data_IF_534572219511
#
_entry.id   IF_534572219511
#
_cell.length_a   1.000
_cell.length_b   1.000
_cell.length_c   1.000
_cell.angle_alpha   90.00
_cell.angle_beta   90.00
_cell.angle_gamma   90.00
#
_symmetry.space_group_name_H-M   'P 1'
#
loop_
_entity.id
_entity.type
_entity.pdbx_description
1 polymer ?
#
# COMPACT_ATOMS: atom_id res chain seq x y z
N UNK A 1 -42.95 2.53 14.85
CA UNK A 1 -42.09 1.97 16.00
C UNK A 1 -41.72 0.35 14.82
N UNK A 2 -40.72 0.36 15.10
CA UNK A 2 -40.17 -0.95 14.29
C UNK A 2 -40.90 -2.34 15.04
N UNK A 3 -41.79 -3.11 14.23
CA UNK A 3 -41.79 -4.47 14.82
C UNK A 3 -40.99 -5.77 14.88
N UNK A 4 -40.52 -6.55 15.98
CA UNK A 4 -39.76 -7.15 15.72
C UNK A 4 -40.34 -8.51 14.78
N UNK A 5 -39.79 -9.15 14.08
CA UNK A 5 -40.32 -10.03 12.89
C UNK A 5 -40.62 -9.64 11.51
N UNK A 6 -40.95 -8.17 11.62
CA UNK A 6 -41.22 -7.46 10.22
C UNK A 6 -40.38 -7.50 8.88
N UNK A 7 -40.13 -8.52 8.19
CA UNK A 7 -39.06 -9.22 7.03
C UNK A 7 -38.53 -7.80 6.52
N UNK A 8 -39.69 -6.30 6.14
CA UNK A 8 -39.18 -5.22 5.73
C UNK A 8 -38.08 -4.11 7.03
N UNK A 9 -38.05 -4.33 8.17
CA UNK A 9 -37.36 -3.82 8.84
C UNK A 9 -35.78 -4.70 9.30
N UNK A 10 -36.14 -6.24 8.72
CA UNK A 10 -35.03 -7.39 9.05
C UNK A 10 -34.00 -6.77 7.70
N UNK A 11 -34.67 -6.54 6.61
CA UNK A 11 -33.76 -6.32 5.58
C UNK A 11 -32.92 -4.96 5.04
N UNK A 12 -33.85 -4.22 5.96
CA UNK A 12 -32.96 -2.67 6.12
C UNK A 12 -31.84 -2.73 7.17
N UNK A 13 -32.02 -3.85 8.34
CA UNK A 13 -31.16 -4.28 9.00
C UNK A 13 -30.01 -4.52 8.54
N UNK A 14 -30.09 -6.05 7.27
CA UNK A 14 -29.11 -6.49 6.66
C UNK A 14 -28.56 -5.57 5.51
N UNK A 15 -29.06 -4.52 5.21
CA UNK A 15 -28.51 -3.26 4.05
C UNK A 15 -27.65 -2.76 5.40
N UNK A 16 -28.07 -1.85 5.91
CA UNK A 16 -27.07 -1.52 6.64
C UNK A 16 -25.92 -1.95 7.77
N UNK A 17 -26.11 -3.52 7.90
CA UNK A 17 -25.07 -4.23 8.16
C UNK A 17 -23.90 -4.44 7.52
N UNK A 18 -24.03 -4.85 6.04
CA UNK A 18 -23.43 -4.51 4.91
C UNK A 18 -22.09 -3.44 4.66
N UNK A 19 -22.70 -1.94 5.48
CA UNK A 19 -22.01 -0.94 5.64
C UNK A 19 -20.92 -0.51 6.76
N UNK A 20 -21.12 -1.14 7.40
CA UNK A 20 -20.55 -1.58 9.17
C UNK A 20 -18.88 -1.63 8.89
N UNK A 21 -18.07 -2.29 7.90
CA UNK A 21 -16.90 -2.45 7.67
C UNK A 21 -16.05 -0.90 7.59
N UNK A 22 -17.00 -0.23 6.63
CA UNK A 22 -16.81 1.41 6.94
C UNK A 22 -15.68 1.90 7.94
N UNK A 23 -16.50 1.93 9.28
CA UNK A 23 -16.20 1.98 10.40
C UNK A 23 -14.84 1.59 10.60
N UNK A 24 -14.76 0.73 11.39
CA UNK A 24 -13.22 -0.14 11.44
C UNK A 24 -12.30 0.61 10.53
N UNK A 25 -12.83 0.63 9.40
CA UNK A 25 -11.47 1.16 8.30
C UNK A 25 -11.42 2.35 8.66
N UNK A 26 -12.29 3.47 8.61
CA UNK A 26 -12.14 5.00 8.84
C UNK A 26 -11.24 5.42 9.98
N UNK A 27 -11.74 4.67 11.26
CA UNK A 27 -11.14 5.10 12.82
C UNK A 27 -9.83 4.26 12.61
N UNK A 28 -10.10 3.32 12.03
CA UNK A 28 -8.27 2.31 11.97
C UNK A 28 -7.24 3.36 10.97
N UNK A 29 -7.44 4.15 9.94
CA UNK A 29 -7.14 4.86 9.31
C UNK A 29 -6.49 5.93 10.61
N UNK A 30 -7.28 6.76 10.56
CA UNK A 30 -7.39 7.79 11.91
C UNK A 30 -6.55 7.58 12.82
N UNK A 31 -6.64 6.47 13.28
CA UNK A 31 -5.99 6.12 14.48
C UNK A 31 -4.24 5.84 14.40
N UNK A 32 -4.17 5.32 12.45
CA UNK A 32 -2.83 4.81 12.32
C UNK A 32 -2.18 6.42 11.48
N UNK A 33 -3.04 7.18 11.49
CA UNK A 33 -2.29 8.17 11.18
C UNK A 33 -0.96 8.73 10.17
N UNK A 34 -0.88 8.46 9.31
CA UNK A 34 0.16 8.55 8.34
C UNK A 34 0.34 9.60 6.92
N UNK A 35 -1.11 10.12 6.84
CA UNK A 35 -1.17 10.88 5.45
C UNK A 35 -2.12 11.83 5.60
N UNK A 36 -3.06 12.56 6.44
CA UNK A 36 -4.38 13.45 6.30
C UNK A 36 -4.48 14.24 4.66
N UNK A 37 -3.14 14.92 4.43
CA UNK A 37 -3.59 15.66 3.22
C UNK A 37 -1.93 15.74 1.83
N UNK A 38 -2.59 15.57 1.22
CA UNK A 38 -2.08 15.10 -0.50
C UNK A 38 -0.63 15.94 -0.57
N UNK A 39 -0.39 16.47 0.33
CA UNK A 39 1.43 17.12 0.45
C UNK A 39 1.84 17.11 1.89
N UNK A 40 1.45 16.17 2.61
CA UNK A 40 2.08 16.44 3.98
C UNK A 40 3.45 16.00 4.31
N UNK A 41 3.79 14.87 3.47
CA UNK A 41 5.92 14.63 2.97
C UNK A 41 6.41 15.76 2.19
N UNK A 42 5.26 16.26 1.09
CA UNK A 42 6.07 17.47 0.66
C UNK A 42 6.47 18.33 1.90
N UNK A 43 5.21 18.91 2.45
CA UNK A 43 5.29 19.89 3.18
C UNK A 43 6.06 19.63 4.22
N UNK A 44 6.29 18.62 4.94
CA UNK A 44 7.35 18.05 5.82
C UNK A 44 8.65 17.99 5.34
N UNK A 45 8.66 18.35 4.44
CA UNK A 45 10.27 18.02 4.03
C UNK A 45 10.62 19.79 3.64
N UNK A 46 9.78 20.78 3.04
CA UNK A 46 9.67 21.75 3.32
C UNK A 46 9.88 22.93 4.16
N UNK A 47 8.99 21.94 5.18
CA UNK A 47 9.09 22.48 6.63
C UNK A 47 10.59 22.53 7.10
N UNK A 48 11.01 21.04 6.81
CA UNK A 48 12.19 20.61 7.92
C UNK A 48 13.53 21.36 6.81
N UNK A 49 13.31 21.88 5.57
CA UNK A 49 14.19 22.50 5.17
C UNK A 49 14.20 24.02 5.82
N UNK A 50 13.57 24.68 6.24
CA UNK A 50 13.61 26.12 6.92
C UNK A 50 14.20 25.56 8.20
N UNK A 51 14.40 24.87 8.76
CA UNK A 51 15.19 24.08 10.13
C UNK A 51 16.47 23.81 10.14
N UNK A 52 16.65 23.19 8.41
CA UNK A 52 17.88 22.64 8.27
C UNK A 52 18.72 23.34 8.57
N UNK A 53 20.11 22.76 9.04
CA UNK A 53 21.37 23.48 9.54
C UNK A 53 22.67 22.36 8.57
N UNK A 54 23.66 23.07 8.21
CA UNK A 54 24.83 22.03 7.65
C UNK A 54 25.94 22.15 8.48
N UNK A 55 26.34 20.68 8.87
CA UNK A 55 27.70 20.44 9.58
C UNK A 55 28.55 21.75 8.66
N UNK A 56 29.74 21.97 9.87
CA UNK A 56 30.34 23.46 9.45
C UNK A 56 31.72 22.57 8.46
N UNK A 57 32.01 22.63 7.83
CA UNK A 57 33.17 22.42 6.97
C UNK A 57 34.16 23.24 6.54
N UNK A 58 35.27 23.16 6.73
CA UNK A 58 36.35 23.89 6.94
C UNK A 58 36.41 24.99 5.24
N UNK A 59 36.58 25.96 5.36
CA UNK A 59 37.17 27.05 6.62
C UNK A 59 36.23 27.10 8.07
N UNK A 60 35.00 27.18 7.58
CA UNK A 60 33.90 27.64 8.31
C UNK A 60 33.90 27.00 9.06
N UNK A 61 33.46 27.12 10.81
CA UNK A 61 33.74 26.49 12.05
C UNK A 61 32.01 26.47 12.87
N UNK A 62 30.99 27.62 11.89
CA UNK A 62 30.00 27.64 12.15
C UNK A 62 28.75 26.78 11.53
N UNK A 63 28.08 26.54 12.34
CA UNK A 63 26.83 25.62 11.18
C UNK A 63 25.91 26.64 10.82
N UNK A 64 26.46 26.32 9.06
CA UNK A 64 25.13 27.72 7.91
C UNK A 64 23.75 26.78 8.29
N UNK A 65 22.73 27.91 7.88
CA UNK A 65 21.54 27.34 7.73
C UNK A 65 21.53 26.40 5.79
N UNK A 66 21.54 25.55 5.39
CA UNK A 66 21.25 25.25 4.24
C UNK A 66 19.86 24.63 4.15
N UNK A 67 19.67 24.12 2.64
CA UNK A 67 18.50 23.30 2.15
C UNK A 67 18.78 21.90 2.57
N UNK A 68 17.74 21.33 3.09
CA UNK A 68 17.65 19.62 3.43
C UNK A 68 17.77 19.10 2.06
N UNK A 69 18.93 18.63 1.42
CA UNK A 69 18.94 17.83 0.30
C UNK A 69 18.65 16.18 0.21
N UNK A 70 19.66 16.03 2.06
CA UNK A 70 19.32 14.59 1.84
C UNK A 70 18.40 13.78 2.15
N UNK A 71 17.04 14.29 2.19
CA UNK A 71 16.04 13.39 1.87
C UNK A 71 15.19 13.74 0.79
N UNK A 72 14.94 12.67 -0.12
CA UNK A 72 13.95 12.84 -1.30
C UNK A 72 12.99 12.17 -1.75
N UNK A 73 11.81 12.42 -2.13
CA UNK A 73 10.67 11.61 -2.11
C UNK A 73 11.12 11.28 -3.37
N UNK A 74 10.63 10.10 -4.05
CA UNK A 74 10.78 9.95 -5.94
C UNK A 74 10.09 8.55 -6.00
N UNK A 75 9.13 8.59 -7.38
CA UNK A 75 8.42 7.07 -7.34
C UNK A 75 9.79 6.45 -7.91
N UNK A 76 9.92 4.80 -8.00
CA UNK A 76 10.52 3.89 -8.60
C UNK A 76 11.93 3.80 -8.17
N UNK A 77 13.23 3.71 -8.83
CA UNK A 77 14.35 3.36 -8.53
C UNK A 77 15.18 3.92 -7.31
N UNK A 78 15.75 3.80 -6.77
CA UNK A 78 16.68 4.03 -5.97
C UNK A 78 17.82 4.79 -6.47
N UNK A 79 18.38 6.07 -6.72
CA UNK A 79 19.73 6.46 -7.53
C UNK A 79 20.91 5.84 -6.83
N UNK A 80 22.19 5.09 -7.23
CA UNK A 80 23.06 4.76 -6.96
C UNK A 80 24.05 5.32 -6.26
N UNK A 81 24.57 5.78 -5.24
CA UNK A 81 26.26 6.80 -4.69
C UNK A 81 26.99 6.17 -5.11
N UNK A 82 27.54 6.48 -6.36
CA UNK A 82 28.99 6.47 -6.83
C UNK A 82 30.40 7.04 -5.63
N UNK A 83 31.41 5.67 -5.66
CA UNK A 83 32.50 5.54 -5.13
C UNK A 83 33.52 6.63 -5.78
N UNK A 84 33.56 7.19 -6.88
CA UNK A 84 34.41 7.52 -7.75
C UNK A 84 35.01 8.67 -6.92
N UNK A 85 36.72 8.56 -6.96
CA UNK A 85 37.64 9.43 -6.61
C UNK A 85 37.48 11.03 -7.43
N UNK A 86 37.81 12.01 -6.29
CA UNK A 86 37.94 12.93 -7.05
C UNK A 86 36.77 14.23 -7.70
N UNK A 87 35.88 14.27 -6.84
CA UNK A 87 35.12 15.84 -6.36
C UNK A 87 34.87 16.35 -5.02
N UNK A 88 35.66 17.10 -5.04
CA UNK A 88 36.14 17.72 -3.38
C UNK A 88 35.26 18.87 -3.60
N UNK A 89 33.91 18.63 -3.59
CA UNK A 89 33.12 19.56 -3.81
C UNK A 89 31.68 18.87 -3.31
N UNK A 90 31.22 19.75 -2.29
CA UNK A 90 29.74 18.94 -0.98
C UNK A 90 28.59 18.84 -2.23
N UNK A 91 28.58 18.82 -3.32
CA UNK A 91 27.03 18.98 -3.99
C UNK A 91 27.07 17.25 -4.24
N UNK A 92 26.10 16.45 -3.62
CA UNK A 92 25.66 15.46 -4.59
C UNK A 92 24.92 15.80 -5.76
N UNK A 93 25.38 16.79 -7.05
CA UNK A 93 25.10 16.46 -8.11
C UNK A 93 24.78 15.34 -8.74
N UNK A 94 23.95 14.83 -8.19
CA UNK A 94 23.42 13.04 -8.95
C UNK A 94 22.85 13.87 -10.86
N UNK A 95 23.78 14.03 -11.46
CA UNK A 95 23.28 14.72 -13.01
C UNK A 95 22.28 14.33 -13.72
N UNK A 96 22.76 12.51 -13.36
CA UNK A 96 21.03 11.62 -14.22
C UNK A 96 19.96 10.93 -13.07
N UNK A 97 19.87 12.04 -11.71
CA UNK A 97 19.00 10.98 -10.73
C UNK A 97 17.65 11.64 -11.05
N UNK A 98 17.75 12.83 -11.88
CA UNK A 98 16.29 13.12 -12.69
C UNK A 98 15.49 12.67 -13.82
N UNK A 99 16.49 11.62 -14.48
CA UNK A 99 15.75 10.85 -15.78
C UNK A 99 15.62 8.93 -15.66
N UNK A 100 15.88 8.85 -14.57
CA UNK A 100 15.83 7.19 -14.36
C UNK A 100 14.13 6.74 -14.26
N UNK A 101 13.33 7.08 -15.25
CA UNK A 101 12.35 6.86 -15.82
C UNK A 101 12.31 5.31 -16.15
N UNK A 102 11.51 4.11 -15.48
CA UNK A 102 11.33 2.96 -16.02
C UNK A 102 10.00 3.58 -17.54
N UNK A 103 10.69 2.73 -18.52
CA UNK A 103 9.53 2.63 -19.71
C UNK A 103 8.31 2.36 -19.40
N UNK A 104 7.17 2.25 -20.02
CA UNK A 104 5.75 2.59 -19.71
C UNK A 104 5.39 0.95 -20.32
N UNK A 105 4.52 -0.11 -20.31
CA UNK A 105 3.89 -0.84 -20.63
C UNK A 105 2.65 -0.95 -21.65
N UNK A 106 2.34 -0.49 -22.67
CA UNK A 106 1.65 -0.04 -23.57
C UNK A 106 1.13 1.25 -22.60
N UNK A 107 1.96 2.05 -22.67
CA UNK A 107 1.53 3.79 -21.79
C UNK A 107 0.95 3.59 -20.86
N UNK A 108 1.00 2.39 -19.73
CA UNK A 108 0.56 2.59 -18.24
C UNK A 108 1.95 2.11 -17.50
N UNK A 109 1.99 2.74 -16.20
CA UNK A 109 3.45 2.78 -15.56
C UNK A 109 3.46 1.37 -14.60
N UNK A 110 4.56 0.86 -14.96
CA UNK A 110 4.79 -0.62 -14.58
C UNK A 110 4.76 -0.39 -13.02
N UNK A 111 5.03 0.44 -12.00
CA UNK A 111 4.95 0.55 -10.77
C UNK A 111 3.65 1.72 -10.39
N UNK A 112 2.65 2.19 -11.15
CA UNK A 112 1.38 2.30 -11.27
C UNK A 112 1.09 2.51 -9.65
N UNK A 113 0.39 1.98 -9.23
CA UNK A 113 -0.10 2.27 -7.68
C UNK A 113 0.97 2.76 -6.70
N UNK A 114 2.48 2.46 -6.80
CA UNK A 114 3.04 2.70 -5.59
C UNK A 114 3.62 3.85 -6.01
N UNK A 115 3.43 4.71 -7.40
CA UNK A 115 3.52 5.77 -7.57
C UNK A 115 2.68 7.02 -7.24
N UNK A 116 1.81 6.39 -7.16
CA UNK A 116 -0.08 7.06 -6.65
C UNK A 116 0.34 7.39 -5.19
N UNK A 117 0.28 8.88 -4.76
CA UNK A 117 -0.11 9.16 -3.50
C UNK A 117 -1.33 9.06 -3.17
N UNK A 118 -1.26 8.48 -1.16
CA UNK A 118 -2.71 8.91 -0.97
C UNK A 118 -2.85 7.36 0.22
N UNK A 119 -3.20 6.92 0.66
CA UNK A 119 -3.51 5.90 1.52
C UNK A 119 -4.09 4.69 1.12
N UNK A 120 -4.81 4.62 -0.09
CA UNK A 120 -5.68 3.86 -0.86
C UNK A 120 -4.88 2.76 -1.62
N UNK A 121 -3.34 3.57 -2.12
CA UNK A 121 -2.06 3.08 -2.49
C UNK A 121 -1.68 2.41 -2.20
N UNK A 122 -1.56 2.35 -0.55
CA UNK A 122 -0.61 1.30 0.34
C UNK A 122 -0.51 0.04 0.47
N UNK A 123 -0.90 -0.72 0.10
CA UNK A 123 -1.09 -2.07 -0.58
C UNK A 123 0.10 -2.11 -1.66
N UNK A 124 0.68 -1.10 -2.59
CA UNK A 124 1.46 -1.41 -3.51
C UNK A 124 2.80 -0.97 -3.00
N UNK A 125 3.00 -0.26 -1.34
CA UNK A 125 4.21 -0.10 -0.98
C UNK A 125 4.99 -0.95 -0.21
N UNK A 126 3.96 -2.25 -0.05
CA UNK A 126 3.90 -3.10 1.31
C UNK A 126 5.80 -4.06 0.74
N UNK A 127 6.61 -3.88 -0.11
CA UNK A 127 7.92 -4.41 -0.41
C UNK A 127 8.67 -2.83 0.02
N UNK A 128 8.47 -1.92 -0.66
CA UNK A 128 9.73 -0.66 -0.61
C UNK A 128 9.37 -0.24 0.66
N UNK A 129 8.03 0.24 1.43
CA UNK A 129 8.35 0.19 2.55
C UNK A 129 9.17 -0.73 3.57
N UNK A 130 8.83 -1.95 3.57
CA UNK A 130 9.39 -3.03 4.30
C UNK A 130 10.66 -2.85 4.16
N UNK A 131 11.19 -2.68 2.95
CA UNK A 131 12.89 -2.40 2.40
C UNK A 131 13.69 -0.64 3.11
N UNK A 132 12.51 0.20 3.31
CA UNK A 132 13.03 1.54 3.67
C UNK A 132 13.17 1.49 5.35
N UNK A 133 12.01 0.78 5.58
CA UNK A 133 11.92 0.78 7.36
C UNK A 133 13.40 -0.36 7.71
N UNK A 134 13.91 -1.01 7.02
CA UNK A 134 14.83 -2.28 7.84
C UNK A 134 16.02 -1.62 7.38
N UNK A 135 16.22 -0.40 5.80
CA UNK A 135 17.32 0.41 5.94
C UNK A 135 17.68 1.47 6.74
N UNK A 136 16.72 1.87 7.55
CA UNK A 136 16.66 2.75 8.42
C UNK A 136 16.89 2.13 9.70
N UNK A 137 16.20 0.94 10.04
CA UNK A 137 16.60 0.21 11.63
C UNK A 137 18.02 -0.02 11.37
N UNK A 138 18.23 -0.72 10.12
CA UNK A 138 20.01 -1.01 10.10
C UNK A 138 20.91 -0.10 10.00
N UNK A 139 20.45 1.15 10.10
CA UNK A 139 21.44 2.33 10.15
C UNK A 139 21.68 2.72 11.64
N UNK A 140 20.22 2.91 12.30
CA UNK A 140 20.16 3.19 13.51
C UNK A 140 21.25 2.43 14.19
N UNK A 141 21.02 0.72 14.10
CA UNK A 141 21.26 0.11 14.81
C UNK A 141 23.31 -0.06 15.04
N UNK A 142 23.65 0.14 13.42
CA UNK A 142 24.73 0.15 13.56
C UNK A 142 25.74 1.81 13.93
N UNK A 143 24.95 2.89 14.13
CA UNK A 143 24.92 4.25 14.41
C UNK A 143 25.26 3.85 16.03
N UNK A 144 24.42 3.62 16.23
CA UNK A 144 24.32 2.78 18.00
C UNK A 144 24.89 2.45 18.21
N UNK A 145 25.64 0.94 17.72
CA UNK A 145 26.93 0.23 17.80
C UNK A 145 27.97 0.96 17.89
N UNK A 146 28.54 1.96 16.93
CA UNK A 146 29.80 2.54 16.58
C UNK A 146 29.95 3.32 17.86
N UNK A 147 28.54 4.01 18.18
CA UNK A 147 28.19 5.19 19.46
C UNK A 147 29.14 4.47 20.36
N UNK A 148 28.62 3.08 20.43
CA UNK A 148 29.07 2.45 21.92
C UNK A 148 30.66 1.46 22.06
N UNK A 149 30.68 1.57 21.15
CA UNK A 149 32.51 1.03 20.90
C UNK A 149 33.48 1.98 20.78
N UNK A 150 33.08 3.58 21.26
CA UNK A 150 33.75 4.47 21.12
C UNK A 150 34.51 4.44 19.87
N UNK A 151 34.21 3.90 18.81
CA UNK A 151 35.25 4.66 17.49
C UNK A 151 35.28 5.75 17.03
N UNK A 152 34.31 6.30 17.82
CA UNK A 152 34.58 8.15 17.68
C UNK A 152 35.81 8.52 18.48
N UNK A 153 36.69 7.95 19.35
CA UNK A 153 37.84 8.42 20.18
C UNK A 153 38.20 7.39 20.86
N UNK A 154 39.84 7.59 20.33
CA UNK A 154 41.12 7.15 21.23
C UNK A 154 41.91 5.68 21.04
N UNK A 155 41.76 5.43 19.97
CA UNK A 155 42.36 4.08 19.31
C UNK A 155 42.00 4.14 17.97
N UNK A 156 43.22 4.38 17.30
CA UNK A 156 43.24 4.56 15.83
C UNK A 156 43.55 3.37 15.00
N UNK A 157 42.85 3.30 14.08
CA UNK A 157 43.32 2.82 12.80
C UNK A 157 43.24 3.72 11.14
N UNK A 158 44.27 3.15 10.68
CA UNK A 158 44.66 4.09 9.39
C UNK A 158 44.81 5.27 8.90
N UNK A 159 45.43 6.11 8.10
CA UNK A 159 45.29 7.32 7.66
C UNK A 159 44.24 7.99 7.09
N UNK A 160 43.67 7.15 6.02
CA UNK A 160 42.69 8.27 4.81
C UNK A 160 40.93 8.29 5.51
N UNK A 161 40.77 8.08 6.92
CA UNK A 161 40.40 8.30 7.54
C UNK A 161 39.79 9.43 8.22
N UNK A 162 41.57 9.95 8.88
CA UNK A 162 41.49 10.73 9.99
C UNK A 162 41.08 12.31 9.65
N UNK A 163 41.29 13.01 8.42
CA UNK A 163 41.21 13.72 7.80
C UNK A 163 39.89 14.51 7.78
N UNK A 164 38.77 13.56 7.59
CA UNK A 164 37.48 14.03 7.76
C UNK A 164 36.62 14.30 9.55
N UNK A 165 37.22 13.54 10.09
CA UNK A 165 36.37 13.39 11.27
C UNK A 165 37.35 14.68 12.72
N UNK A 166 36.52 15.59 12.70
CA UNK A 166 37.33 16.46 13.56
C UNK A 166 36.48 16.30 14.74
N UNK A 167 36.63 16.97 15.98
CA UNK A 167 36.88 16.83 17.29
C UNK A 167 35.55 16.06 17.80
N UNK A 168 34.81 15.93 17.65
CA UNK A 168 33.59 15.02 18.19
C UNK A 168 32.73 14.03 17.28
N UNK A 169 34.04 13.52 16.28
CA UNK A 169 33.48 12.52 15.64
C UNK A 169 32.07 11.80 14.46
N UNK A 170 31.37 13.36 14.36
CA UNK A 170 30.55 13.32 13.29
C UNK A 170 31.04 14.75 12.74
N UNK A 171 31.90 15.22 12.56
CA UNK A 171 32.52 16.34 11.48
C UNK A 171 33.12 15.91 10.27
N UNK A 172 32.71 14.67 9.65
CA UNK A 172 33.00 13.90 8.54
C UNK A 172 32.38 14.44 7.55
N UNK A 173 32.78 15.11 6.41
CA UNK A 173 32.18 14.82 4.63
C UNK A 173 30.74 13.93 5.31
N UNK A 174 29.72 14.13 4.17
CA UNK A 174 28.61 13.26 4.25
C UNK A 174 28.79 12.06 3.80
N UNK A 175 29.65 11.63 3.22
CA UNK A 175 30.14 10.45 2.58
C UNK A 175 30.86 9.72 4.00
N UNK A 176 31.62 10.27 4.91
CA UNK A 176 32.18 9.41 5.75
C UNK A 176 30.85 9.45 6.76
N UNK A 177 30.21 10.03 7.45
CA UNK A 177 28.90 9.90 8.52
C UNK A 177 27.93 9.53 7.58
N UNK A 178 27.36 8.93 5.91
CA UNK A 178 26.58 7.84 5.86
C UNK A 178 27.78 6.42 6.26
N UNK A 179 29.01 6.41 5.73
CA UNK A 179 29.78 5.22 6.12
C UNK A 179 29.72 4.88 7.89
N UNK A 180 29.89 5.48 8.58
CA UNK A 180 29.69 5.56 9.99
C UNK A 180 27.95 4.89 10.24
N UNK A 181 27.10 5.99 9.69
CA UNK A 181 25.91 4.95 9.95
C UNK A 181 25.44 4.00 9.11
N UNK A 182 26.64 3.21 8.57
CA UNK A 182 25.98 2.22 7.50
C UNK A 182 25.75 2.51 6.50
N UNK A 183 25.08 3.18 6.12
CA UNK A 183 24.24 3.80 4.85
C UNK A 183 25.12 3.69 3.67
N UNK A 184 24.77 3.14 2.86
CA UNK A 184 25.19 3.41 1.24
C UNK A 184 26.44 2.44 1.19
N UNK A 185 26.66 1.54 1.85
CA UNK A 185 28.24 0.46 1.51
C UNK A 185 27.80 -0.43 0.60
N UNK A 186 26.34 -0.81 0.50
CA UNK A 186 26.41 -2.27 -0.82
C UNK A 186 25.06 -0.86 -1.40
N UNK A 187 25.06 0.12 -1.82
CA UNK A 187 24.05 0.94 -2.43
C UNK A 187 22.76 1.29 -1.64
N UNK A 188 21.83 2.29 -1.67
CA UNK A 188 20.54 2.41 -1.55
C UNK A 188 19.61 1.32 -2.49
N UNK A 189 18.72 0.56 -1.80
CA UNK A 189 18.03 -0.04 -3.16
C UNK A 189 16.34 0.42 -2.30
N UNK A 190 15.77 0.70 -2.93
CA UNK A 190 14.21 0.46 -3.20
C UNK A 190 13.85 -1.07 -3.04
N UNK A 191 13.74 -2.08 -3.82
CA UNK A 191 13.32 -3.00 -4.08
C UNK A 191 14.18 -4.59 -2.90
N UNK A 192 13.79 -4.71 -2.31
CA UNK A 192 13.89 -5.99 -1.70
C UNK A 192 14.39 -7.33 -2.46
N UNK A 193 15.23 -8.23 -2.36
CA UNK A 193 14.97 -9.18 -3.39
C UNK A 193 14.16 -10.01 -2.26
N UNK A 194 13.83 -11.19 -2.95
CA UNK A 194 12.82 -12.29 -2.63
C UNK A 194 12.94 -12.88 -0.88
N UNK A 195 14.55 -13.44 -1.26
CA UNK A 195 14.91 -14.22 -0.31
C UNK A 195 15.94 -13.12 0.61
N UNK A 196 15.80 -12.12 0.29
CA UNK A 196 16.37 -10.84 1.96
C UNK A 196 15.30 -10.38 2.78
N UNK A 197 13.79 -10.73 2.48
CA UNK A 197 12.92 -10.26 2.88
C UNK A 197 13.16 -11.40 4.40
N UNK A 198 12.54 -10.86 5.56
CA UNK A 198 12.70 -11.28 6.74
C UNK A 198 11.08 -12.11 6.89
N UNK A 199 11.20 -13.03 7.86
CA UNK A 199 10.14 -13.68 7.69
C UNK A 199 8.59 -13.18 8.24
N UNK A 200 9.43 -12.31 9.48
CA UNK A 200 8.57 -11.29 9.87
C UNK A 200 7.15 -10.34 9.41
N UNK A 201 7.84 -10.23 7.85
CA UNK A 201 7.47 -8.98 6.85
C UNK A 201 6.29 -9.99 6.36
N UNK A 202 6.42 -11.00 5.59
CA UNK A 202 5.33 -11.88 5.08
C UNK A 202 4.51 -12.70 5.91
N UNK A 203 4.48 -12.48 7.52
CA UNK A 203 3.75 -12.63 9.21
C UNK A 203 2.58 -12.06 9.05
N UNK A 204 3.36 -10.67 8.85
CA UNK A 204 2.37 -9.50 8.81
C UNK A 204 1.46 -9.01 7.90
N UNK A 205 1.87 -9.55 6.37
CA UNK A 205 0.96 -9.80 5.24
C UNK A 205 -0.07 -10.35 5.44
N UNK A 206 0.23 -11.79 6.13
CA UNK A 206 -0.76 -12.80 5.64
C UNK A 206 -1.66 -12.20 7.27
N UNK A 207 -1.19 -12.15 8.34
CA UNK A 207 -2.32 -11.71 8.95
C UNK A 207 -3.05 -10.18 9.11
N UNK A 208 -2.11 -9.27 8.10
CA UNK A 208 -3.24 -8.18 7.66
C UNK A 208 -4.35 -8.74 6.75
N UNK A 209 -3.79 -9.31 5.66
CA UNK A 209 -4.80 -10.26 4.90
C UNK A 209 -6.39 -10.71 5.22
N UNK A 210 -5.54 -11.86 6.39
CA UNK A 210 -6.78 -12.13 7.10
C UNK A 210 -7.60 -11.29 8.40
N UNK A 211 -7.22 -10.57 9.12
CA UNK A 211 -7.61 -9.45 9.51
C UNK A 211 -8.83 -8.67 8.42
N UNK A 212 -8.16 -8.07 6.94
CA UNK A 212 -9.17 -8.06 6.21
C UNK A 212 -10.19 -8.62 5.28
N UNK A 213 -9.95 -9.91 5.35
CA UNK A 213 -11.08 -10.97 4.52
C UNK A 213 -12.25 -11.06 6.57
N UNK A 214 -11.69 -11.62 7.49
CA UNK A 214 -12.52 -11.15 8.71
C UNK A 214 -13.12 -10.31 8.79
N UNK A 215 -13.08 -9.03 8.36
CA UNK A 215 -13.57 -7.57 8.84
C UNK A 215 -14.90 -7.52 7.51
N UNK A 216 -13.95 -8.05 6.27
CA UNK A 216 -14.71 -7.98 4.85
C UNK A 216 -16.22 -9.16 5.32
N UNK A 217 -16.26 -10.48 5.28
CA UNK A 217 -16.53 -11.52 5.43
C UNK A 217 -17.47 -11.62 7.03
N UNK A 218 -17.00 -10.87 7.82
CA UNK A 218 -17.38 -10.74 9.21
C UNK A 218 -19.07 -9.87 8.65
N UNK A 219 -18.98 -8.77 8.65
CA UNK A 219 -20.06 -7.75 7.62
C UNK A 219 -21.21 -8.52 6.90
N UNK A 220 -20.27 -8.31 5.48
CA UNK A 220 -21.09 -8.72 4.65
C UNK A 220 -21.66 -10.20 4.30
N UNK A 221 -21.14 -11.42 5.64
CA UNK A 221 -21.34 -12.54 6.04
C UNK A 221 -22.63 -12.48 6.86
N UNK A 222 -22.71 -11.44 7.75
CA UNK A 222 -23.98 -11.33 8.61
C UNK A 222 -25.33 -10.70 7.86
N UNK A 223 -24.42 -9.82 6.81
CA UNK A 223 -25.91 -9.48 6.27
C UNK A 223 -26.30 -10.38 5.11
N UNK A 224 -25.65 -11.18 4.36
CA UNK A 224 -25.95 -12.43 3.69
C UNK A 224 -26.84 -13.53 4.90
N UNK A 225 -26.46 -13.67 5.72
CA UNK A 225 -27.08 -14.81 6.46
C UNK A 225 -28.92 -13.97 7.05
N UNK A 226 -28.76 -12.94 7.18
CA UNK A 226 -29.76 -12.34 8.09
C UNK A 226 -30.72 -12.06 6.79
N UNK A 227 -30.39 -11.73 5.43
CA UNK A 227 -30.92 -11.85 4.38
C UNK A 227 -31.68 -13.08 3.97
N UNK A 228 -31.22 -14.25 4.36
CA UNK A 228 -30.99 -15.61 3.56
C UNK A 228 -31.85 -16.17 4.71
N UNK A 229 -32.02 -15.91 6.25
CA UNK A 229 -33.03 -16.66 6.89
C UNK A 229 -34.16 -15.95 7.08
N UNK A 230 -34.16 -14.39 6.53
CA UNK A 230 -35.53 -13.75 6.78
C UNK A 230 -36.46 -14.49 5.81
N UNK A 231 -37.87 -15.09 6.16
CA UNK A 231 -38.41 -15.60 5.47
C UNK A 231 -38.69 -14.16 4.20
N UNK A 232 -38.71 -15.20 2.84
CA UNK A 232 -38.69 -16.23 2.51
C UNK A 232 -36.75 -16.88 2.69
N UNK A 233 -36.97 -17.97 3.34
CA UNK A 233 -35.66 -18.85 3.22
C UNK A 233 -34.90 -19.41 2.00
N UNK A 234 -33.59 -18.80 1.72
CA UNK A 234 -33.25 -18.91 0.54
C UNK A 234 -32.25 -17.82 -0.03
N UNK A 235 -31.39 -18.22 -1.34
CA UNK A 235 -30.94 -17.34 -1.78
C UNK A 235 -31.52 -17.04 -2.97
N UNK A 236 -32.09 -15.07 -2.13
CA UNK A 236 -32.98 -13.97 -3.11
C UNK A 236 -31.78 -12.95 -3.62
N UNK A 237 -33.02 -12.11 -4.47
CA UNK A 237 -31.80 -11.19 -5.16
C UNK A 237 -30.70 -10.25 -4.43
N UNK A 238 -31.00 -10.52 -2.91
CA UNK A 238 -30.91 -9.44 -1.90
C UNK A 238 -29.31 -10.02 -1.35
N UNK A 239 -29.60 -10.97 -0.76
CA UNK A 239 -28.67 -12.35 -0.32
C UNK A 239 -27.54 -12.93 -1.32
N UNK A 240 -28.28 -12.99 -2.63
CA UNK A 240 -27.70 -13.17 -3.43
C UNK A 240 -26.81 -12.03 -4.14
N UNK A 241 -26.91 -10.97 -3.88
CA UNK A 241 -26.22 -9.32 -4.59
C UNK A 241 -24.93 -8.96 -3.53
N UNK A 242 -25.29 -9.51 -2.11
CA UNK A 242 -24.53 -9.07 -0.99
C UNK A 242 -23.13 -10.07 -0.92
N UNK A 243 -23.62 -11.44 -1.65
CA UNK A 243 -22.63 -12.88 -1.68
C UNK A 243 -22.27 -12.18 -2.67
N UNK A 244 -22.83 -11.61 -4.40
CA UNK A 244 -21.67 -10.96 -5.52
C UNK A 244 -20.84 -9.87 -4.69
N UNK A 245 -21.50 -8.81 -3.92
CA UNK A 245 -20.32 -7.84 -3.51
C UNK A 245 -18.97 -8.42 -2.38
N UNK A 246 -19.36 -9.32 -1.58
CA UNK A 246 -17.88 -10.30 -1.48
C UNK A 246 -17.11 -10.75 -1.59
N UNK A 247 -17.79 -11.49 -3.06
CA UNK A 247 -17.29 -12.34 -3.83
C UNK A 247 -16.24 -11.80 -4.78
N UNK A 248 -16.72 -10.87 -5.19
CA UNK A 248 -16.11 -9.43 -6.43
C UNK A 248 -15.29 -8.92 -5.64
N UNK A 249 -15.45 -8.23 -4.51
CA UNK A 249 -14.55 -7.57 -3.28
C UNK A 249 -13.34 -8.08 -3.44
N UNK A 250 -13.13 -9.73 -2.55
CA UNK A 250 -12.32 -10.29 -2.74
C UNK A 250 -11.30 -10.66 -3.59
N UNK A 251 -12.27 -11.05 -5.25
CA UNK A 251 -11.62 -10.86 -6.49
C UNK A 251 -10.93 -10.00 -6.71
N UNK A 252 -11.08 -8.59 -6.72
CA UNK A 252 -10.48 -7.25 -6.65
C UNK A 252 -9.49 -7.68 -6.17
N UNK A 253 -9.28 -7.76 -4.77
CA UNK A 253 -8.32 -7.07 -3.51
C UNK A 253 -7.26 -8.52 -3.86
N UNK A 254 -7.19 -10.06 -4.46
CA UNK A 254 -7.00 -10.57 -4.91
C UNK A 254 -5.71 -10.24 -6.15
N UNK A 255 -6.89 -9.71 -7.31
CA UNK A 255 -6.11 -9.09 -8.62
C UNK A 255 -4.81 -8.01 -8.28
N UNK A 256 -5.52 -7.00 -7.33
CA UNK A 256 -4.44 -6.06 -6.65
C UNK A 256 -2.76 -6.46 -6.08
N UNK A 257 -3.56 -7.60 -5.16
CA UNK A 257 -2.54 -8.63 -4.33
C UNK A 257 -1.28 -8.49 -5.80
N UNK A 258 -1.72 -9.51 -6.91
CA UNK A 258 -1.04 -10.36 -7.29
C UNK A 258 -0.89 -8.96 -8.56
N UNK A 259 -0.87 -8.40 -8.32
CA UNK A 259 -0.38 -7.20 -9.33
C UNK A 259 0.98 -6.56 -8.77
N UNK A 260 0.56 -6.56 -7.37
CA UNK A 260 2.03 -5.65 -6.48
C UNK A 260 3.09 -6.66 -6.66
N UNK A 261 2.62 -8.07 -6.92
CA UNK A 261 3.81 -9.06 -6.78
C UNK A 261 4.55 -9.19 -7.87
N UNK A 262 3.63 -9.15 -9.12
CA UNK A 262 4.31 -8.62 -10.21
C UNK A 262 5.17 -7.69 -10.50
N UNK A 263 4.37 -6.33 -10.50
CA UNK A 263 5.35 -5.15 -10.14
C UNK A 263 6.38 -4.97 -9.22
N UNK A 264 6.44 -5.39 -8.25
CA UNK A 264 8.07 -5.91 -7.61
C UNK A 264 8.66 -6.12 -8.33
N UNK A 265 8.70 -8.03 -8.84
CA UNK A 265 9.52 -8.45 -9.38
C UNK A 265 9.92 -8.02 -11.14
N UNK A 266 8.89 -7.46 -11.50
CA UNK A 266 10.03 -6.18 -12.66
C UNK A 266 10.68 -5.49 -12.21
N UNK A 267 10.05 -4.56 -11.06
CA UNK A 267 11.48 -3.44 -10.20
C UNK A 267 12.02 -3.96 -10.84
N UNK A 268 12.23 -5.18 -9.43
CA UNK A 268 13.45 -6.22 -8.90
C UNK A 268 14.26 -5.90 -10.19
N UNK A 269 13.86 -6.35 -11.32
CA UNK A 269 15.39 -6.39 -12.46
C UNK A 269 15.38 -5.21 -13.04
N UNK A 270 14.61 -4.22 -13.36
CA UNK A 270 15.50 -2.62 -13.39
C UNK A 270 16.41 -2.34 -12.73
N UNK A 271 16.03 -2.36 -11.13
CA UNK A 271 16.51 -2.28 -10.22
C UNK A 271 18.59 -3.11 -9.86
N UNK A 272 18.21 -4.20 -10.71
CA UNK A 272 19.23 -5.35 -10.47
C UNK A 272 20.18 -4.48 -11.79
N UNK A 273 19.52 -3.70 -13.06
CA UNK A 273 20.36 -3.40 -14.17
C UNK A 273 21.40 -2.59 -13.67
N UNK A 274 20.57 -1.69 -13.14
CA UNK A 274 20.75 -0.18 -12.46
C UNK A 274 21.86 -0.45 -11.45
N UNK A 275 21.96 -1.03 -10.67
CA UNK A 275 22.77 -1.54 -9.68
C UNK A 275 24.28 -1.91 -10.49
N UNK A 276 23.98 -2.94 -11.88
CA UNK A 276 25.03 -3.09 -12.45
C UNK A 276 26.02 -2.29 -12.96
N UNK A 277 24.89 -1.37 -13.94
CA UNK A 277 25.36 -0.22 -14.59
C UNK A 277 24.36 1.14 -14.14
N UNK A 278 24.94 1.77 -13.46
CA UNK A 278 24.03 3.63 -12.80
C UNK A 278 23.84 4.17 -13.86
N UNK A 279 24.79 4.34 -14.74
CA UNK A 279 24.55 5.05 -16.43
C UNK A 279 23.53 4.69 -17.21
N UNK A 280 22.78 3.46 -16.89
CA UNK A 280 22.09 3.01 -18.19
C UNK A 280 20.67 3.44 -17.82
N UNK A 281 20.50 4.06 -18.72
CA UNK A 281 19.00 4.51 -19.29
C UNK A 281 17.97 3.34 -19.48
N UNK A 282 17.21 3.33 -19.22
CA UNK A 282 15.61 3.14 -19.77
C UNK A 282 14.82 3.18 -20.41
N UNK A 283 14.71 4.50 -20.79
CA UNK A 283 13.92 4.91 -21.43
C UNK A 283 15.19 5.83 -23.00
N UNK A 284 14.92 5.77 -24.31
CA UNK A 284 15.01 6.57 -25.16
C UNK A 284 14.95 7.95 -24.93
N UNK A 285 16.01 8.70 -25.24
CA UNK A 285 15.59 10.01 -25.19
C UNK A 285 15.34 10.15 -26.57
N UNK A 286 14.18 11.20 -26.76
CA UNK A 286 13.65 11.77 -27.93
C UNK A 286 14.29 12.71 -28.32
N UNK A 287 15.19 13.44 -27.71
CA UNK A 287 15.89 14.67 -28.48
C UNK A 287 17.15 14.01 -28.91
N UNK A 288 17.42 13.12 -29.27
CA UNK A 288 19.02 12.78 -29.99
C UNK A 288 18.75 12.00 -31.08
N UNK A 289 18.54 13.12 -31.98
CA UNK A 289 18.42 12.86 -33.72
C UNK A 289 19.12 11.78 -34.11
N UNK A 290 18.74 10.74 -34.58
CA UNK A 290 20.25 10.30 -34.88
C UNK A 290 21.20 10.76 -36.18
N UNK A 291 19.88 12.16 -37.03
CA UNK A 291 20.93 12.46 -37.87
C UNK A 291 22.65 13.34 -37.40
N UNK A 292 22.43 13.29 -36.35
CA UNK A 292 24.01 14.35 -35.57
C UNK A 292 24.88 13.35 -35.89
N UNK A 293 26.03 13.97 -36.68
CA UNK A 293 27.52 13.15 -36.73
C UNK A 293 28.29 13.07 -35.61
N UNK A 294 27.41 12.66 -34.21
CA UNK A 294 28.24 12.98 -33.21
C UNK A 294 28.52 11.51 -32.79
N UNK A 295 29.79 11.37 -33.19
CA UNK A 295 30.82 10.06 -32.25
C UNK A 295 30.26 9.94 -30.84
N UNK A 296 29.15 9.68 -30.41
CA UNK A 296 29.10 9.63 -29.26
C UNK A 296 28.97 8.07 -29.03
N UNK A 297 29.44 7.28 -27.25
CA UNK A 297 29.29 6.25 -28.09
C UNK A 297 27.55 5.59 -27.53
N UNK A 298 27.14 4.83 -28.21
CA UNK A 298 25.92 4.38 -28.22
C UNK A 298 25.65 3.93 -26.88
N UNK A 299 24.44 4.78 -26.23
CA UNK A 299 23.86 4.77 -25.41
C UNK A 299 23.56 3.29 -25.19
N UNK A 300 23.47 2.68 -23.78
CA UNK A 300 23.71 0.95 -23.89
C UNK A 300 21.63 1.53 -23.02
N UNK A 301 21.02 1.35 -24.31
CA UNK A 301 19.69 1.41 -23.46
C UNK A 301 19.38 0.02 -22.96
N UNK A 302 18.60 -0.31 -22.13
CA UNK A 302 18.11 -1.35 -21.70
C UNK A 302 16.90 -2.09 -22.60
N UNK A 303 17.06 -3.42 -23.00
CA UNK A 303 16.09 -3.75 -23.91
C UNK A 303 15.63 -5.32 -23.22
N UNK A 304 14.32 -4.99 -23.20
CA UNK A 304 13.76 -5.59 -22.15
C UNK A 304 13.78 -7.18 -22.75
N UNK A 305 13.93 -8.29 -22.18
CA UNK A 305 13.61 -9.91 -22.39
C UNK A 305 12.11 -9.64 -21.73
N UNK A 306 11.80 -10.89 -23.20
CA UNK A 306 10.26 -11.99 -23.34
C UNK A 306 9.75 -11.63 -21.82
N UNK A 307 10.40 -12.58 -20.70
CA UNK A 307 10.27 -12.78 -19.41
C UNK A 307 9.96 -11.32 -18.56
N UNK A 308 10.60 -10.23 -18.71
CA UNK A 308 10.28 -9.34 -18.49
C UNK A 308 9.23 -8.62 -18.62
N UNK A 309 8.90 -8.67 -20.00
CA UNK A 309 8.12 -7.79 -20.52
C UNK A 309 6.83 -8.38 -20.34
N UNK A 310 6.76 -10.02 -20.27
CA UNK A 310 5.56 -10.46 -19.23
C UNK A 310 5.55 -9.77 -18.15
N UNK A 311 6.88 -9.73 -17.37
CA UNK A 311 6.16 -9.48 -16.02
C UNK A 311 5.53 -8.15 -15.79
N UNK A 312 6.17 -7.28 -16.82
CA UNK A 312 5.26 -5.83 -16.74
C UNK A 312 3.99 -5.70 -17.21
N UNK A 313 3.67 -6.58 -18.44
CA UNK A 313 2.11 -6.72 -18.90
C UNK A 313 1.58 -7.30 -18.30
N UNK A 314 1.64 -8.07 -17.15
CA UNK A 314 0.97 -8.81 -15.89
C UNK A 314 0.64 -8.12 -14.87
N UNK A 315 1.63 -7.65 -14.49
CA UNK A 315 1.46 -6.46 -13.23
C UNK A 315 0.32 -5.16 -13.78
N UNK A 316 0.67 -4.97 -15.03
CA UNK A 316 -0.81 -3.97 -15.75
C UNK A 316 -2.20 -4.63 -15.76
N UNK A 317 -2.15 -5.67 -16.30
CA UNK A 317 -2.97 -6.77 -16.74
C UNK A 317 -4.00 -6.60 -15.58
N UNK A 318 -3.54 -7.23 -14.50
CA UNK A 318 -3.96 -7.74 -13.05
C UNK A 318 -4.56 -6.39 -12.49
N UNK A 319 -3.63 -5.25 -12.67
CA UNK A 319 -4.19 -3.80 -11.93
C UNK A 319 -5.20 -3.46 -12.60
N UNK A 320 -4.95 -3.01 -14.03
CA UNK A 320 -6.60 -2.75 -14.25
C UNK A 320 -7.74 -3.21 -14.22
N UNK A 321 -7.31 -4.81 -14.91
CA UNK A 321 -8.96 -6.33 -13.89
C UNK A 321 -9.31 -5.68 -12.42
N UNK A 322 -8.17 -5.77 -11.64
CA UNK A 322 -8.76 -5.42 -9.94
C UNK A 322 -9.22 -3.86 -10.21
N UNK A 323 -8.80 -3.06 -10.59
CA UNK A 323 -9.74 -1.78 -10.42
C UNK A 323 -11.01 -1.66 -11.37
N UNK A 324 -10.98 -2.42 -12.40
CA UNK A 324 -12.40 -2.50 -13.07
C UNK A 324 -13.37 -3.13 -12.00
N UNK A 325 -12.90 -4.35 -11.15
CA UNK A 325 -13.45 -4.95 -10.77
C UNK A 325 -14.26 -3.99 -9.31
N UNK A 326 -13.18 -3.36 -8.96
CA UNK A 326 -13.45 -2.70 -7.63
C UNK A 326 -14.27 -1.17 -8.39
N UNK A 327 -14.65 -0.43 -9.04
CA UNK A 327 -15.81 -0.06 -9.67
C UNK A 327 -16.77 -0.41 -9.96
N UNK A 328 -17.11 -1.73 -10.50
CA UNK A 328 -18.32 -2.86 -10.66
C UNK A 328 -19.11 -3.24 -9.44
N UNK A 329 -18.36 -3.29 -8.78
CA UNK A 329 -18.25 -3.71 -7.08
C UNK A 329 -19.05 -2.44 -6.66
N UNK A 330 -18.36 -1.23 -6.42
CA UNK A 330 -18.86 0.11 -6.02
C UNK A 330 -20.38 0.36 -6.35
N UNK A 331 -20.42 0.12 -8.11
CA UNK A 331 -21.46 0.13 -9.02
C UNK A 331 -22.39 -0.89 -8.10
N UNK A 332 -22.70 -2.31 -8.27
CA UNK A 332 -23.33 -2.98 -7.24
C UNK A 332 -23.82 -2.89 -6.26
N UNK A 333 -22.70 -2.13 -5.35
CA UNK A 333 -23.49 -1.62 -3.53
C UNK A 333 -24.51 -0.42 -3.98
N UNK A 334 -23.78 0.40 -4.69
CA UNK A 334 -24.74 2.03 -5.02
C UNK A 334 -26.09 1.18 -5.48
N UNK A 335 -26.35 0.28 -6.77
CA UNK A 335 -27.79 -0.02 -7.37
C UNK A 335 -28.52 -1.12 -6.24
N UNK A 336 -27.38 -1.60 -5.74
CA UNK A 336 -28.18 -2.93 -4.77
C UNK A 336 -29.16 -1.51 -3.73
N UNK A 337 -28.47 -0.57 -3.05
CA UNK A 337 -28.73 0.36 -2.29
C UNK A 337 -30.21 1.10 -2.58
N UNK A 338 -29.90 1.44 -3.85
CA UNK A 338 -30.98 2.33 -4.65
C UNK A 338 -32.24 1.68 -4.71
N UNK A 339 -32.27 0.20 -5.03
CA UNK A 339 -33.28 -1.12 -5.10
C UNK A 339 -33.83 -1.09 -3.46
N UNK A 340 -33.16 -0.93 -2.50
CA UNK A 340 -33.61 -1.16 -1.61
C UNK A 340 -34.07 0.08 -0.77
N UNK A 341 -34.15 1.10 -1.16
CA UNK A 341 -34.82 2.57 -0.78
C UNK A 341 -35.62 2.52 -1.48
N UNK A 342 -35.72 2.39 -3.42
CA UNK A 342 -37.15 2.71 -3.83
C UNK A 342 -38.10 1.25 -3.95
N UNK A 343 -37.92 0.50 -3.23
CA UNK A 343 -38.94 -0.73 -2.68
C UNK A 343 -38.50 -1.46 -3.94
N UNK A 344 -37.35 -1.24 -5.58
CA UNK A 344 -37.38 -2.22 -6.20
C UNK A 344 -36.99 -3.71 -6.14
N UNK A 345 -36.91 -4.01 -4.97
CA UNK A 345 -36.86 -5.69 -4.13
C UNK A 345 -38.18 -5.93 -4.11
N UNK A 346 -39.29 -4.88 -3.46
CA UNK A 346 -41.04 -5.45 -3.00
C UNK A 346 -41.76 -5.75 -4.31
N UNK A 347 -41.30 -6.61 -4.78
CA UNK A 347 -41.87 -7.43 -5.70
C UNK A 347 -41.81 -9.03 -5.49
N UNK A 348 -43.36 -9.63 -5.84
CA UNK A 348 -43.19 -10.85 -5.90
C UNK A 348 -41.86 -11.98 -6.21
N UNK A 349 -41.10 -11.68 -6.94
CA UNK A 349 -39.90 -12.22 -7.79
C UNK A 349 -38.70 -12.15 -6.91
N UNK A 350 -38.62 -11.08 -6.02
CA UNK A 350 -37.36 -10.88 -5.12
C UNK A 350 -37.68 -10.97 -3.85
N UNK A 351 -39.26 -11.12 -3.31
CA UNK A 351 -39.71 -11.58 -1.76
C UNK A 351 -39.82 -12.65 -1.96
N UNK A 352 -40.45 -13.58 -3.45
CA UNK A 352 -40.57 -15.27 -3.75
C UNK A 352 -39.32 -15.83 -3.47
N UNK A 353 -37.85 -15.38 -3.36
CA UNK A 353 -36.49 -15.96 -3.77
C UNK A 353 -36.10 -16.09 -5.00
N UNK A 354 -37.61 -15.90 -6.26
CA UNK A 354 -37.36 -16.95 -7.16
C UNK A 354 -36.13 -17.10 -7.76
N UNK A 355 -34.96 -15.89 -7.82
CA UNK A 355 -34.15 -16.08 -8.65
C UNK A 355 -32.86 -17.65 -7.84
N UNK A 356 -33.42 -17.70 -6.81
CA UNK A 356 -32.70 -19.36 -6.09
C UNK A 356 -33.52 -20.61 -6.05
N UNK A 357 -35.20 -20.21 -5.73
CA UNK A 357 -35.85 -21.06 -5.90
C UNK A 357 -36.79 -21.45 -7.00
N UNK A 358 -36.69 -20.86 -8.26
CA UNK A 358 -37.52 -20.58 -9.36
C UNK A 358 -38.88 -20.85 -8.97
N UNK A 359 -40.11 -21.82 -9.91
CA UNK A 359 -40.98 -21.96 -9.65
C UNK A 359 -41.21 -22.47 -7.83
N UNK A 360 -40.36 -22.70 -7.40
CA UNK A 360 -40.56 -23.02 -5.76
C UNK A 360 -40.65 -21.88 -4.54
N UNK A 361 -40.46 -20.77 -5.39
CA UNK A 361 -40.59 -19.33 -4.65
C UNK A 361 -41.86 -19.50 -3.77
N UNK A 362 -42.31 -19.10 -2.56
CA UNK A 362 -43.35 -18.84 -1.64
C UNK A 362 -43.50 -17.39 -1.18
N UNK A 363 -44.72 -16.52 -0.84
CA UNK A 363 -44.48 -15.15 -0.30
C UNK A 363 -45.57 -15.31 1.31
N UNK A 364 -44.80 -14.76 1.63
CA UNK A 364 -45.79 -14.29 3.65
C UNK A 364 -47.08 -13.41 2.94
N UNK A 365 -47.97 -14.44 3.09
CA UNK A 365 -49.18 -13.46 3.00
C UNK A 365 -50.36 -13.16 4.16
N UNK A 366 -50.12 -14.05 5.08
CA UNK A 366 -51.26 -13.74 6.51
C UNK A 366 -50.27 -15.15 7.50
N UNK A 367 -49.43 -14.52 8.60
CA UNK A 367 -48.46 -15.23 9.21
C UNK A 367 -48.56 -13.97 10.82
N UNK A 368 -49.02 -14.68 11.89
CA UNK A 368 -49.00 -13.45 13.27
C UNK A 368 -47.67 -13.06 13.40
N UNK A 369 -47.72 -11.96 13.99
CA UNK A 369 -46.31 -11.27 14.37
C UNK A 369 -45.59 -11.80 15.21
N UNK A 370 -46.52 -12.82 16.44
CA UNK A 370 -45.63 -13.20 16.61
C UNK A 370 -44.58 -14.48 16.45
N UNK A 371 -45.19 -15.20 15.79
CA UNK A 371 -44.51 -16.44 14.75
C UNK A 371 -43.35 -15.43 13.72
N UNK A 372 -43.61 -14.53 12.93
CA UNK A 372 -42.73 -13.79 12.83
C UNK A 372 -41.95 -13.25 13.67
N UNK A 373 -41.95 -12.87 15.07
CA UNK A 373 -40.84 -12.25 15.63
C UNK A 373 -39.80 -13.77 16.21
N UNK A 374 -40.67 -14.60 16.67
CA UNK A 374 -40.07 -16.37 17.15
C UNK A 374 -39.21 -16.62 15.88
N UNK A 375 -39.46 -16.64 14.74
CA UNK A 375 -38.55 -17.38 13.55
C UNK A 375 -36.77 -15.83 13.63
N UNK A 376 -37.71 -15.00 13.45
CA UNK A 376 -36.71 -13.72 12.98
C UNK A 376 -35.61 -13.82 14.38
N UNK A 377 -35.79 -13.99 15.50
CA UNK A 377 -35.31 -13.62 16.59
C UNK A 377 -33.40 -13.81 16.72
N UNK A 378 -33.78 -14.82 16.40
CA UNK A 378 -32.17 -15.64 16.36
C UNK A 378 -31.27 -15.39 14.99
N UNK A 379 -31.60 -15.07 13.88
CA UNK A 379 -30.73 -15.14 13.03
C UNK A 379 -30.53 -13.20 13.11
N UNK A 380 -31.63 -12.62 13.62
CA UNK A 380 -30.76 -11.00 13.54
C UNK A 380 -30.35 -10.98 14.98
N UNK A 381 -30.92 -11.23 15.68
CA UNK A 381 -29.61 -10.69 16.94
C UNK A 381 -28.38 -11.39 17.00
N UNK A 382 -28.13 -12.45 16.59
CA UNK A 382 -27.09 -13.60 15.65
C UNK A 382 -26.77 -12.18 14.67
N UNK A 383 -26.74 -11.95 13.50
CA UNK A 383 -26.07 -11.35 12.66
C UNK A 383 -25.75 -9.65 13.67
N UNK A 384 -26.56 -8.97 14.10
CA UNK A 384 -26.24 -7.47 14.55
C UNK A 384 -25.08 -8.08 15.64
N UNK A 385 -24.84 -8.81 16.24
CA UNK A 385 -24.06 -9.23 17.60
C UNK A 385 -22.80 -9.66 16.79
N UNK A 386 -22.85 -10.56 16.16
CA UNK A 386 -21.44 -10.79 14.97
C UNK A 386 -21.29 -9.76 14.58
N UNK A 387 -21.78 -9.25 14.07
CA UNK A 387 -21.15 -7.46 13.06
C UNK A 387 -20.76 -6.46 14.22
N UNK A 388 -21.41 -6.57 15.85
CA UNK A 388 -20.58 -5.84 16.41
C UNK A 388 -19.15 -6.21 16.77
N UNK A 389 -19.07 -7.59 17.60
CA UNK A 389 -17.91 -8.27 17.31
C UNK A 389 -16.74 -7.85 16.97
N UNK A 390 -17.10 -8.48 15.21
CA UNK A 390 -16.35 -8.51 14.28
C UNK A 390 -15.71 -6.74 14.19
N UNK A 391 -16.54 -5.17 14.24
CA UNK A 391 -16.35 -4.67 14.13
C UNK A 391 -15.19 -3.85 15.38
N UNK A 392 -15.70 -4.02 16.40
CA UNK A 392 -14.96 -3.91 17.52
C UNK A 392 -13.55 -4.87 17.62
N UNK A 393 -13.42 -6.30 17.43
CA UNK A 393 -12.36 -6.68 17.09
C UNK A 393 -11.73 -6.12 15.93
N UNK A 394 -12.11 -5.99 14.90
CA UNK A 394 -11.23 -4.75 14.08
C UNK A 394 -10.64 -4.19 14.31
N UNK A 395 -11.68 -3.24 14.94
CA UNK A 395 -11.08 -1.59 15.19
C UNK A 395 -9.89 -1.71 16.51
N UNK A 396 -10.00 -2.67 17.47
CA UNK A 396 -8.81 -3.42 18.21
C UNK A 396 -7.38 -3.70 17.72
N UNK A 397 -8.18 -4.38 16.45
CA UNK A 397 -6.59 -4.73 15.99
C UNK A 397 -5.87 -3.53 15.83
N UNK A 398 -6.37 -2.36 15.22
CA UNK A 398 -5.99 -1.26 14.10
C UNK A 398 -5.24 -0.78 15.49
N UNK A 399 -6.78 -0.57 16.71
CA UNK A 399 -6.11 0.34 17.78
C UNK A 399 -4.47 -0.58 18.42
N UNK A 400 -4.15 -1.50 18.86
CA UNK A 400 -3.28 -2.10 19.56
C UNK A 400 -1.59 -2.32 18.20
N UNK A 401 -2.23 -2.03 16.77
CA UNK A 401 -1.17 -1.91 15.98
C UNK A 401 -0.95 -0.78 15.86
N UNK A 402 -1.57 0.54 16.36
CA UNK A 402 -1.30 2.50 16.55
C UNK A 402 -0.66 2.43 18.02
N UNK A 403 -1.47 1.64 19.23
CA UNK A 403 -0.68 2.24 20.28
C UNK A 403 0.68 1.19 20.23
N UNK A 404 1.23 1.99 19.97
CA UNK A 404 3.35 1.92 20.22
C UNK A 404 3.28 0.25 21.40
N UNK A 405 4.19 -0.17 20.47
CA UNK A 405 5.42 -0.65 21.11
C UNK A 405 6.30 0.85 21.35
#
# INVERSE_FOLDING_TARGET
MAQLGDPSTALQISSGTLWLWLIPIVLGYISCGTQATDHSIEDAISNAHETAYCAPEPPHNTPMKAEQQGLMVRPGLSPQLFPHHTQAQGFFNTPNALRLETPPWMGASVGGDEELKGPIFNYARLFTWSQLAQTFRSAFTATLQNISEKLCTDKGPSPPMLQNLGPHGLTADSKGTAKYCGIGTNGIKAYAKWGGMRAEVYRRIIGASCAALFLQWGTTGASVLIAYTTPTVGLGYRSGSYLLYGGVATLAWLFLMIATLFSHAAMLRYQSEHVLDPFKQFQRDPSNNPNTNTTAPQQNVYERDFSHSALCGAAVLFRYLGKTLCVLNTALLIIGSLMEFTGGYNNCWCEGNAFGMGSKGWVVLFKNSSDLAAAASLPWVGGLVMTIVVCVASYGFFWLGSSKT
#
